data_IF_240650155341
#
_entry.id   IF_240650155341
#
_cell.length_a   1.000
_cell.length_b   1.000
_cell.length_c   1.000
_cell.angle_alpha   90.00
_cell.angle_beta   90.00
_cell.angle_gamma   90.00
#
_symmetry.space_group_name_H-M   'P 1'
#
loop_
_entity.id
_entity.type
_entity.pdbx_description
1 polymer ?
#
# COMPACT_ATOMS: atom_id res chain seq x y z
N UNK A 1 8.54 -23.66 4.85
CA UNK A 1 7.52 -22.89 5.54
C UNK A 1 8.24 -21.60 5.59
N UNK A 2 7.53 -20.72 5.02
CA UNK A 2 8.18 -19.22 4.93
C UNK A 2 6.73 -18.52 5.75
N UNK A 3 7.01 -18.98 7.22
CA UNK A 3 6.36 -18.15 8.19
C UNK A 3 6.75 -16.35 8.33
N UNK A 4 5.50 -15.77 7.28
CA UNK A 4 6.07 -14.38 7.57
C UNK A 4 4.83 -13.46 8.24
N UNK A 5 5.36 -13.58 8.71
CA UNK A 5 4.22 -12.69 10.15
C UNK A 5 5.11 -11.29 10.31
N UNK A 6 4.20 -10.18 9.90
CA UNK A 6 4.74 -8.89 9.88
C UNK A 6 3.01 -8.20 10.55
N UNK A 7 3.30 -7.27 11.27
CA UNK A 7 2.42 -6.38 11.63
C UNK A 7 2.65 -5.09 11.71
N UNK A 8 1.24 -4.60 10.77
CA UNK A 8 1.22 -2.96 9.86
C UNK A 8 0.60 -2.41 10.91
N UNK A 9 0.62 -0.75 11.52
CA UNK A 9 -0.08 0.01 11.81
C UNK A 9 0.24 1.35 10.45
N UNK A 10 -0.61 1.56 10.27
CA UNK A 10 -0.94 2.84 9.43
C UNK A 10 -1.83 4.21 9.87
N UNK A 11 -1.52 5.13 9.72
CA UNK A 11 -1.85 6.16 9.41
C UNK A 11 -2.16 7.12 8.18
N UNK A 12 -3.72 7.65 7.84
CA UNK A 12 -3.50 8.10 6.90
C UNK A 12 -4.50 9.17 6.92
N UNK A 13 -3.51 10.60 6.30
CA UNK A 13 -4.61 11.75 6.59
C UNK A 13 -4.71 12.17 5.01
N UNK A 14 -5.96 12.35 4.90
CA UNK A 14 -6.86 12.87 3.37
C UNK A 14 -7.02 14.34 3.20
N UNK A 15 -6.91 15.33 2.28
CA UNK A 15 -7.74 16.42 1.74
C UNK A 15 -8.47 15.96 0.36
N UNK A 16 -9.41 16.62 0.27
CA UNK A 16 -9.76 17.00 -1.07
C UNK A 16 -10.19 18.34 -1.71
N UNK A 17 -9.58 19.10 -2.05
CA UNK A 17 -9.08 20.64 -2.87
C UNK A 17 -9.98 21.08 -3.84
N UNK A 18 -10.36 19.49 -4.82
CA UNK A 18 -11.02 19.47 -5.60
C UNK A 18 -12.07 18.25 -5.95
N UNK A 19 -12.77 18.49 -6.54
CA UNK A 19 -13.69 17.23 -6.35
C UNK A 19 -13.01 15.79 -6.77
N UNK A 20 -12.71 15.68 -8.07
CA UNK A 20 -11.65 14.48 -8.56
C UNK A 20 -10.67 14.25 -8.04
N UNK A 21 -10.06 15.07 -7.55
CA UNK A 21 -8.48 14.98 -6.76
C UNK A 21 -8.37 14.94 -4.97
N UNK A 22 -7.82 14.43 -5.21
CA UNK A 22 -7.41 13.85 -3.54
C UNK A 22 -6.34 13.65 -3.05
N UNK A 23 -4.94 14.43 -1.77
CA UNK A 23 -4.27 14.33 -1.40
C UNK A 23 -4.15 13.97 -0.43
N UNK A 24 -3.24 13.29 0.01
CA UNK A 24 -3.09 12.15 1.19
C UNK A 24 -1.87 12.06 2.27
N UNK A 25 -1.25 12.39 3.31
CA UNK A 25 0.22 11.90 3.57
C UNK A 25 -0.52 10.66 4.07
N UNK A 26 0.62 9.59 4.26
CA UNK A 26 0.58 8.64 5.24
C UNK A 26 1.71 8.15 6.02
N UNK A 27 1.66 7.42 6.97
CA UNK A 27 2.67 7.24 7.80
C UNK A 27 2.43 5.56 8.37
N UNK A 28 3.56 4.35 7.55
CA UNK A 28 3.02 2.88 8.30
C UNK A 28 4.05 2.52 8.97
N UNK A 29 4.11 1.68 10.00
CA UNK A 29 4.84 0.99 10.74
C UNK A 29 5.11 -0.52 10.55
N UNK A 30 6.01 -1.21 10.20
CA UNK A 30 5.98 -2.64 10.11
C UNK A 30 6.59 -3.07 10.94
N UNK A 31 6.04 -3.91 11.62
CA UNK A 31 6.80 -4.80 12.77
C UNK A 31 7.07 -6.05 12.35
N UNK A 32 8.19 -6.64 12.39
CA UNK A 32 8.19 -8.25 12.33
C UNK A 32 7.99 -8.75 13.73
N UNK A 33 7.41 -9.90 13.74
CA UNK A 33 6.84 -10.54 15.53
C UNK A 33 7.80 -11.90 15.51
N UNK A 34 8.29 -12.48 14.72
CA UNK A 34 8.88 -13.44 15.38
C UNK A 34 10.76 -13.62 14.96
N UNK A 35 11.56 -12.83 14.36
CA UNK A 35 12.90 -12.23 14.64
C UNK A 35 12.95 -10.51 14.77
N UNK A 36 14.14 -10.37 15.79
CA UNK A 36 14.68 -9.02 15.99
C UNK A 36 15.17 -8.22 14.71
N UNK A 37 14.50 -8.42 13.07
CA UNK A 37 14.51 -7.64 12.15
C UNK A 37 13.75 -6.00 12.59
N UNK A 38 14.69 -5.10 12.53
CA UNK A 38 14.13 -3.84 12.88
C UNK A 38 12.57 -3.28 12.41
N UNK A 39 12.04 -2.52 13.37
CA UNK A 39 10.89 -1.95 13.02
C UNK A 39 11.11 -1.33 11.83
N UNK A 40 10.83 -0.80 10.55
CA UNK A 40 10.71 0.26 10.29
C UNK A 40 9.33 1.19 9.54
N UNK A 41 9.72 2.06 9.64
CA UNK A 41 8.66 2.81 8.72
C UNK A 41 8.53 3.50 7.80
N UNK A 42 7.49 3.88 6.81
CA UNK A 42 7.73 4.99 5.46
C UNK A 42 6.21 5.66 5.55
N UNK A 43 7.01 7.02 5.28
CA UNK A 43 6.09 7.78 4.47
C UNK A 43 6.02 8.37 3.26
N UNK A 44 4.56 8.48 2.96
CA UNK A 44 4.21 8.68 1.35
C UNK A 44 3.30 10.13 1.38
N UNK A 45 3.22 10.91 0.47
CA UNK A 45 2.39 11.98 -0.47
C UNK A 45 2.12 11.15 -1.03
N UNK A 46 0.63 11.25 -1.48
CA UNK A 46 -0.14 10.20 -2.44
C UNK A 46 -0.83 11.48 -3.41
N UNK A 47 -1.18 11.27 -4.34
CA UNK A 47 -2.14 12.31 -5.03
C UNK A 47 -2.98 11.24 -5.85
N UNK A 48 -4.27 10.96 -5.39
CA UNK A 48 -5.48 10.48 -6.30
C UNK A 48 -6.31 11.19 -7.33
N UNK A 49 -6.11 11.08 -8.55
CA UNK A 49 -7.01 11.69 -9.90
C UNK A 49 -8.37 10.73 -9.93
N UNK A 50 -9.71 11.05 -9.65
CA UNK A 50 -10.88 10.01 -9.80
C UNK A 50 -11.45 10.12 -11.25
N UNK A 51 -11.80 8.92 -12.09
CA UNK A 51 -12.30 9.28 -12.69
C UNK A 51 -13.46 8.18 -12.84
N UNK A 52 -14.62 8.14 -13.28
CA UNK A 52 -15.67 7.45 -13.24
C UNK A 52 -15.80 6.61 -12.07
N UNK A 53 -15.37 5.39 -12.09
CA UNK A 53 -15.89 4.56 -10.87
C UNK A 53 -13.66 4.36 -10.82
N UNK A 54 -12.57 4.47 -11.49
CA UNK A 54 -11.67 4.37 -11.18
C UNK A 54 -10.70 5.50 -10.43
N UNK A 55 -10.30 4.95 -9.68
CA UNK A 55 -9.23 6.29 -9.01
C UNK A 55 -7.57 5.40 -9.47
N UNK A 56 -6.84 7.29 -9.54
CA UNK A 56 -5.18 6.38 -9.81
C UNK A 56 -4.73 7.18 -8.61
N UNK A 57 -3.56 6.81 -8.60
CA UNK A 57 -2.82 7.00 -7.60
C UNK A 57 -1.75 7.04 -7.69
N UNK A 58 -0.93 8.42 -7.41
CA UNK A 58 0.20 8.53 -7.65
C UNK A 58 0.95 8.89 -6.08
N UNK A 59 2.14 8.16 -5.70
CA UNK A 59 2.62 8.33 -4.38
C UNK A 59 4.63 8.76 -4.51
N UNK A 60 4.55 9.21 -3.66
CA UNK A 60 6.03 9.59 -3.33
C UNK A 60 6.15 9.52 -1.60
N UNK A 61 7.47 8.87 -1.27
CA UNK A 61 7.72 8.44 0.39
C UNK A 61 9.04 7.84 0.59
N UNK A 62 9.30 7.43 1.61
CA UNK A 62 10.76 7.29 2.12
C UNK A 62 10.04 6.49 3.14
N UNK A 63 11.37 5.42 3.35
CA UNK A 63 11.68 4.47 4.66
C UNK A 63 12.35 5.19 5.87
N UNK A 64 12.33 4.90 6.49
CA UNK A 64 12.93 5.47 8.18
C UNK A 64 13.01 3.96 8.61
N UNK A 65 14.79 4.05 9.03
CA UNK A 65 14.44 2.51 10.02
C UNK A 65 16.08 2.95 10.52
N UNK A 66 15.91 2.79 12.14
CA UNK A 66 16.78 2.98 12.80
C UNK A 66 17.62 4.71 12.86
N UNK A 67 16.99 5.41 12.68
CA UNK A 67 17.63 6.54 11.85
C UNK A 67 17.90 7.11 10.67
N UNK A 68 18.09 5.90 10.18
CA UNK A 68 18.38 5.97 8.53
C UNK A 68 17.39 6.46 7.68
N UNK A 69 17.39 7.44 6.35
CA UNK A 69 16.10 7.33 5.97
C UNK A 69 16.87 6.74 4.39
N UNK A 70 15.54 5.66 3.81
CA UNK A 70 16.05 5.26 2.85
C UNK A 70 16.19 6.30 1.11
N UNK A 71 16.58 5.70 0.31
CA UNK A 71 16.18 6.44 -1.19
C UNK A 71 15.08 6.51 -1.35
N UNK A 72 14.41 7.44 -2.23
CA UNK A 72 13.13 8.01 -2.63
C UNK A 72 12.50 6.63 -3.30
N UNK A 73 10.92 6.58 -2.69
CA UNK A 73 9.84 5.37 -3.24
C UNK A 73 9.48 5.74 -3.68
N UNK A 74 9.19 5.52 -5.19
CA UNK A 74 7.94 5.97 -5.99
C UNK A 74 6.50 4.70 -5.89
N UNK A 75 5.36 5.33 -5.66
CA UNK A 75 4.18 4.35 -5.63
C UNK A 75 3.50 4.63 -6.73
N UNK A 76 2.17 4.04 -7.34
CA UNK A 76 1.77 4.22 -8.74
C UNK A 76 0.91 3.18 -8.26
N UNK A 77 -0.93 3.65 -8.01
CA UNK A 77 -2.16 2.65 -7.53
C UNK A 77 -3.12 2.70 -8.85
N UNK A 78 -3.93 1.77 -8.82
CA UNK A 78 -5.03 1.85 -9.95
C UNK A 78 -6.28 1.48 -9.20
N UNK A 79 -7.17 1.85 -8.39
CA UNK A 79 -8.21 0.67 -8.30
C UNK A 79 -9.76 1.06 -8.96
N UNK A 80 -10.34 0.08 -9.34
CA UNK A 80 -11.72 0.13 -9.74
C UNK A 80 -12.75 -0.24 -9.07
N UNK A 81 -13.83 0.64 -9.10
CA UNK A 81 -14.80 -0.04 -8.08
C UNK A 81 -16.41 -0.91 -9.57
N UNK A 82 -15.98 -2.65 -8.86
CA UNK A 82 -17.34 -3.06 -9.44
C UNK A 82 -18.63 -3.02 -8.94
N UNK A 83 -18.73 -3.04 -7.66
CA UNK A 83 -19.37 -2.55 -6.67
C UNK A 83 -20.10 -1.99 -5.62
N UNK A 84 -20.98 -1.63 -4.64
CA UNK A 84 -20.92 -1.12 -3.74
C UNK A 84 -20.04 -1.65 -2.77
N UNK A 85 -19.26 -3.29 -2.48
CA UNK A 85 -18.88 -3.67 -1.79
C UNK A 85 -17.67 -4.40 -2.31
N UNK A 86 -16.98 -4.08 -3.69
CA UNK A 86 -16.01 -5.08 -4.36
C UNK A 86 -15.10 -3.41 -5.21
N UNK A 87 -14.26 -3.63 -4.74
CA UNK A 87 -13.12 -3.17 -5.63
C UNK A 87 -11.97 -3.77 -5.73
N UNK A 88 -11.50 -3.58 -7.20
CA UNK A 88 -9.60 -4.49 -7.49
C UNK A 88 -9.08 -2.84 -7.26
N UNK A 89 -7.81 -3.46 -7.36
CA UNK A 89 -6.76 -2.78 -6.49
C UNK A 89 -5.51 -3.07 -7.28
N UNK A 90 -4.74 -2.41 -7.83
CA UNK A 90 -3.41 -2.93 -7.71
C UNK A 90 -2.57 -1.48 -7.03
N UNK A 91 -1.65 -1.98 -6.66
CA UNK A 91 -0.55 -1.07 -6.29
C UNK A 91 1.24 -1.58 -6.31
N UNK A 92 1.73 -0.17 -6.93
CA UNK A 92 2.60 -0.97 -7.62
C UNK A 92 4.39 0.22 -7.03
N UNK A 93 4.89 -0.62 -6.52
CA UNK A 93 6.09 -0.08 -5.35
C UNK A 93 7.71 0.40 -6.12
N UNK A 94 8.24 0.95 -6.82
CA UNK A 94 9.50 1.55 -7.21
C UNK A 94 10.25 1.80 -6.05
N UNK A 95 11.19 0.67 -5.55
CA UNK A 95 12.24 0.62 -4.58
C UNK A 95 13.60 1.05 -5.83
N UNK A 96 14.20 2.03 -5.56
CA UNK A 96 15.60 2.32 -6.11
C UNK A 96 16.63 0.76 -5.81
N UNK A 97 16.32 -0.11 -4.40
CA UNK A 97 17.69 -0.62 -4.13
C UNK A 97 16.81 -2.11 -5.06
N UNK A 98 15.82 -2.43 -5.68
CA UNK A 98 15.28 -3.06 -6.50
C UNK A 98 15.59 -2.87 -8.25
N UNK A 99 16.02 -3.20 -9.21
CA UNK A 99 15.77 -3.68 -10.55
C UNK A 99 14.78 -3.07 -11.19
N UNK A 100 13.32 -3.97 -10.52
CA UNK A 100 12.27 -4.14 -11.01
C UNK A 100 11.30 -3.63 -9.86
N UNK A 101 10.07 -3.15 -10.12
CA UNK A 101 9.13 -2.35 -9.67
C UNK A 101 8.41 -3.69 -9.01
N UNK A 102 8.02 -3.66 -7.78
CA UNK A 102 6.72 -4.83 -6.87
C UNK A 102 5.94 -4.43 -6.99
N UNK A 103 4.80 -5.49 -7.79
CA UNK A 103 3.58 -5.39 -8.24
C UNK A 103 2.75 -5.97 -7.10
N UNK A 104 1.15 -5.45 -6.58
CA UNK A 104 0.67 -6.35 -6.11
C UNK A 104 -0.98 -5.88 -6.84
N UNK A 105 -1.71 -6.95 -6.76
CA UNK A 105 -3.38 -6.79 -7.13
C UNK A 105 -4.18 -7.92 -6.48
N UNK A 106 -5.03 -7.54 -6.15
CA UNK A 106 -6.53 -8.10 -5.75
C UNK A 106 -7.82 -7.44 -5.29
N UNK A 107 -9.08 -8.13 -4.76
CA UNK A 107 -9.95 -7.38 -4.57
C UNK A 107 -9.72 -6.85 -3.41
N UNK A 108 -10.35 -5.95 -2.60
CA UNK A 108 -11.10 -5.02 -1.42
C UNK A 108 -12.37 -5.51 -1.22
N UNK A 109 -13.01 -5.82 -0.33
CA UNK A 109 -14.12 -6.00 -0.05
C UNK A 109 -14.12 -5.07 1.20
N UNK A 110 -15.64 -4.15 0.73
CA UNK A 110 -15.97 -2.89 2.08
C UNK A 110 -17.04 -3.76 2.87
N UNK A 111 -17.03 -3.76 3.83
CA UNK A 111 -17.66 -3.15 4.81
C UNK A 111 -17.86 -1.93 5.32
N UNK A 112 -18.81 -1.66 6.50
CA UNK A 112 -19.32 -0.60 6.86
C UNK A 112 -18.28 0.01 7.62
N UNK A 113 -17.97 -0.19 8.63
CA UNK A 113 -15.85 0.20 9.07
C UNK A 113 -15.03 -0.69 8.68
N UNK A 114 -14.90 -1.63 7.80
CA UNK A 114 -13.65 -2.37 7.55
C UNK A 114 -13.27 -2.87 6.26
N UNK A 115 -12.24 -2.74 5.79
CA UNK A 115 -12.14 -3.37 4.48
C UNK A 115 -11.27 -4.50 4.80
N UNK A 116 -11.43 -5.07 3.65
CA UNK A 116 -10.63 -6.81 3.61
C UNK A 116 -10.04 -6.65 2.58
N UNK A 117 -8.54 -6.43 2.31
CA UNK A 117 -7.61 -6.76 1.11
C UNK A 117 -7.14 -8.13 0.96
N UNK A 118 -7.82 -8.71 0.00
CA UNK A 118 -6.91 -10.48 -0.29
C UNK A 118 -6.26 -10.16 -1.79
N UNK A 119 -5.49 -10.55 -1.83
CA UNK A 119 -4.00 -10.27 -2.96
C UNK A 119 -3.02 -11.08 -3.00
N UNK A 120 -1.90 -10.72 -4.16
CA UNK A 120 -0.76 -11.45 -4.11
C UNK A 120 0.53 -10.16 -4.48
N UNK A 121 1.55 -10.27 -4.21
CA UNK A 121 2.64 -9.59 -4.45
C UNK A 121 3.26 -10.51 -5.21
N UNK A 122 3.87 -9.59 -6.89
CA UNK A 122 4.68 -10.15 -7.76
C UNK A 122 6.22 -9.50 -7.22
N UNK A 123 6.77 -10.71 -6.93
CA UNK A 123 8.30 -9.94 -7.29
C UNK A 123 9.35 -10.52 -8.28
N UNK A 124 9.39 -9.69 -9.27
CA UNK A 124 9.97 -10.33 -10.41
C UNK A 124 11.41 -10.79 -10.56
N UNK A 125 12.12 -10.70 -9.57
CA UNK A 125 13.67 -11.05 -9.34
C UNK A 125 13.34 -12.47 -9.30
N UNK A 126 12.47 -12.93 -8.26
CA UNK A 126 12.71 -14.47 -8.26
C UNK A 126 11.33 -15.13 -8.66
N UNK A 127 10.59 -14.21 -9.54
CA UNK A 127 9.39 -14.62 -10.03
C UNK A 127 8.66 -15.87 -9.06
N UNK A 128 8.70 -15.35 -8.03
CA UNK A 128 7.69 -15.54 -6.52
C UNK A 128 6.52 -14.55 -6.05
N UNK A 129 5.55 -15.23 -6.15
CA UNK A 129 3.97 -14.54 -5.71
C UNK A 129 4.10 -15.22 -3.93
N UNK A 130 3.63 -13.98 -3.37
CA UNK A 130 2.92 -14.41 -2.34
C UNK A 130 1.65 -13.51 -1.84
N UNK A 131 1.23 -14.00 -1.60
CA UNK A 131 -0.25 -14.10 -0.85
C UNK A 131 -0.26 -13.38 0.16
N UNK A 132 -1.14 -12.01 0.17
CA UNK A 132 -1.79 -11.24 1.67
C UNK A 132 -2.85 -11.72 1.62
N UNK A 133 -3.23 -11.12 2.91
CA UNK A 133 -4.26 -10.54 3.44
C UNK A 133 -4.27 -9.07 4.42
N UNK A 134 -5.59 -8.18 3.97
CA UNK A 134 -5.08 -6.97 5.14
C UNK A 134 -6.45 -6.27 5.36
N UNK A 135 -6.45 -5.96 7.05
CA UNK A 135 -7.79 -5.33 7.18
C UNK A 135 -7.53 -4.21 7.91
N UNK A 136 -8.31 -3.04 7.29
CA UNK A 136 -8.32 -1.61 7.37
C UNK A 136 -9.77 -1.70 7.97
N UNK A 137 -9.57 -0.78 8.93
CA UNK A 137 -10.37 -0.09 10.22
C UNK A 137 -10.49 1.17 9.55
N UNK A 138 -12.06 2.07 9.24
CA UNK A 138 -11.80 3.17 8.98
C UNK A 138 -13.38 3.96 10.75
N UNK A 139 -12.41 4.76 10.90
CA UNK A 139 -13.17 5.83 12.22
C UNK A 139 -14.40 6.67 12.08
#
# INVERSE_FOLDING_TARGET
TLDVNILSFGLKYSLRPIKDIRIAISANRYNHLIDDINAFTTFFTLGTYSYNNTDFTLGLGFGANDGEISEPIALFGLQTRFSERLIFVTENVILPSFETPVFSAGPRFLGKNISTDIGFFFLPDEFNTVPFISFTTTF
#
